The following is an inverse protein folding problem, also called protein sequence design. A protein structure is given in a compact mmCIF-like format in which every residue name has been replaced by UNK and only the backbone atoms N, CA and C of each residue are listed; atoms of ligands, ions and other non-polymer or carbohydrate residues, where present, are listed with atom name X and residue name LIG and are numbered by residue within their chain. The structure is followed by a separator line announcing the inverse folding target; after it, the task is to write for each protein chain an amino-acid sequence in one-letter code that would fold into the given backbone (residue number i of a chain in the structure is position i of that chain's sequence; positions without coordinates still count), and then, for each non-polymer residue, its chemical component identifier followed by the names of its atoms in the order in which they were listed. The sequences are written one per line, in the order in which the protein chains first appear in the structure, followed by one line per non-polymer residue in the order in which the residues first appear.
data_IF_031164042808
#
_entry.id   IF_031164042808
#
_cell.length_a   1.000
_cell.length_b   1.000
_cell.length_c   1.000
_cell.angle_alpha   90.00
_cell.angle_beta   90.00
_cell.angle_gamma   90.00
#
_symmetry.space_group_name_H-M   'P 1'
#
loop_
_entity.id
_entity.type
_entity.pdbx_description
1 polymer ?
#
# COMPACT_ATOMS: atom_id res chain seq x y z
N UNK A 1 23.74 10.75 62.99
CA UNK A 1 22.80 9.96 62.17
C UNK A 1 22.61 11.25 61.39
N UNK A 2 22.04 12.02 61.71
CA UNK A 2 21.63 12.81 60.69
C UNK A 2 22.19 13.57 59.55
N UNK A 3 24.05 13.32 60.14
CA UNK A 3 24.76 14.09 58.96
C UNK A 3 25.10 13.02 58.01
N UNK A 4 25.20 11.53 58.57
CA UNK A 4 25.60 10.07 57.31
C UNK A 4 23.79 10.28 56.26
N UNK A 5 22.75 10.50 56.99
CA UNK A 5 21.70 10.46 56.15
C UNK A 5 21.89 11.56 54.87
N UNK A 6 22.13 13.04 55.12
CA UNK A 6 22.73 14.21 54.60
C UNK A 6 23.47 14.31 53.20
N UNK A 7 24.21 13.18 53.87
CA UNK A 7 25.56 12.84 52.83
C UNK A 7 24.52 12.30 51.58
N UNK A 8 24.13 10.84 52.22
CA UNK A 8 23.31 10.17 51.36
C UNK A 8 22.43 11.12 50.09
N UNK A 9 21.24 11.72 51.25
CA UNK A 9 20.17 12.66 50.14
C UNK A 9 21.27 13.19 49.03
N UNK A 10 22.16 13.71 49.32
CA UNK A 10 23.06 14.77 48.38
C UNK A 10 23.39 13.99 46.93
N UNK A 11 23.38 12.62 47.19
CA UNK A 11 23.93 11.76 45.78
C UNK A 11 22.31 11.69 44.94
N UNK A 12 21.12 11.68 45.81
CA UNK A 12 19.93 11.34 45.56
C UNK A 12 19.08 12.65 44.53
N UNK A 13 19.73 13.49 44.91
CA UNK A 13 19.36 14.83 44.11
C UNK A 13 19.85 15.00 42.80
N UNK A 14 20.80 14.26 42.19
CA UNK A 14 20.84 14.47 41.01
C UNK A 14 20.61 13.08 40.40
N UNK A 15 19.91 11.89 40.97
CA UNK A 15 18.98 11.33 40.42
C UNK A 15 17.34 11.34 40.08
N UNK A 16 17.15 12.11 40.91
CA UNK A 16 15.50 13.30 41.05
C UNK A 16 16.03 14.04 39.46
N UNK A 17 17.07 15.11 39.63
CA UNK A 17 16.68 15.48 38.54
C UNK A 17 17.14 14.93 36.96
N UNK A 18 18.13 14.13 37.07
CA UNK A 18 17.82 13.57 35.90
C UNK A 18 16.07 12.42 35.54
N UNK A 19 15.51 12.09 36.67
CA UNK A 19 13.93 11.51 36.40
C UNK A 19 13.31 12.74 36.16
N UNK A 20 13.56 13.77 36.45
CA UNK A 20 12.22 14.93 35.49
C UNK A 20 13.23 15.41 34.54
N UNK A 21 14.52 15.56 34.59
CA UNK A 21 15.17 16.30 33.27
C UNK A 21 14.65 14.97 31.85
N UNK A 22 14.86 13.53 31.85
CA UNK A 22 14.37 12.77 31.12
C UNK A 22 13.23 12.80 30.59
N UNK A 23 11.82 13.28 31.11
CA UNK A 23 10.75 12.96 30.35
C UNK A 23 10.74 14.50 29.64
N UNK A 24 11.50 15.76 30.62
CA UNK A 24 10.97 17.27 29.90
C UNK A 24 11.73 16.86 28.14
N UNK A 25 13.32 16.49 28.13
CA UNK A 25 13.66 16.54 27.25
C UNK A 25 13.17 15.56 26.12
N UNK A 26 12.40 14.49 26.29
CA UNK A 26 11.06 13.89 25.43
C UNK A 26 10.64 14.26 25.26
N UNK A 27 9.46 15.04 26.13
CA UNK A 27 8.68 15.77 25.16
C UNK A 27 9.04 17.13 24.81
N UNK A 28 10.42 17.94 24.88
CA UNK A 28 10.89 18.96 24.09
C UNK A 28 10.85 18.24 22.66
N UNK A 29 11.79 17.44 22.33
CA UNK A 29 12.26 16.67 21.25
C UNK A 29 10.80 15.97 20.38
N UNK A 30 9.46 15.39 21.11
CA UNK A 30 8.48 15.58 20.51
C UNK A 30 7.90 16.60 19.98
N UNK A 31 7.83 17.76 20.45
CA UNK A 31 7.35 19.40 20.15
C UNK A 31 8.21 19.71 19.09
N UNK A 32 9.72 19.48 19.04
CA UNK A 32 10.91 20.20 17.84
C UNK A 32 10.33 19.06 16.56
N UNK A 33 10.05 17.56 16.69
CA UNK A 33 9.36 16.73 15.53
C UNK A 33 8.53 17.35 14.90
N UNK A 34 7.22 17.56 15.85
CA UNK A 34 6.28 18.04 15.28
C UNK A 34 5.72 18.85 14.67
N UNK A 35 6.81 20.04 15.24
CA UNK A 35 6.83 21.17 14.31
C UNK A 35 7.44 21.28 13.15
N UNK A 36 8.89 20.34 12.72
CA UNK A 36 9.19 19.94 12.06
C UNK A 36 8.34 19.63 10.97
N UNK A 37 7.45 19.08 11.34
CA UNK A 37 6.57 18.51 10.01
C UNK A 37 5.56 19.44 9.53
N UNK A 38 5.73 20.02 8.65
CA UNK A 38 5.00 21.28 8.01
C UNK A 38 3.58 20.59 7.80
N UNK A 39 2.56 20.92 8.45
CA UNK A 39 1.19 20.56 8.30
C UNK A 39 0.65 20.57 6.77
N UNK A 40 0.93 19.49 5.92
CA UNK A 40 0.21 19.75 4.77
C UNK A 40 -1.21 19.93 4.48
N UNK A 41 -1.38 21.72 4.27
CA UNK A 41 -2.39 22.22 4.09
C UNK A 41 -3.15 21.79 2.67
N UNK A 42 -4.07 21.18 2.92
CA UNK A 42 -5.08 21.39 1.29
C UNK A 42 -6.30 22.15 1.57
N UNK A 43 -5.48 23.19 0.56
CA UNK A 43 -6.38 24.72 0.59
C UNK A 43 -7.65 24.17 -0.34
N UNK A 44 -7.58 23.18 -1.08
CA UNK A 44 -8.88 22.87 -2.06
C UNK A 44 -9.58 21.50 -1.35
N UNK A 45 -11.10 21.56 -1.13
CA UNK A 45 -11.57 20.22 -1.12
C UNK A 45 -10.66 18.32 -2.13
N UNK A 46 -10.45 17.84 -1.41
CA UNK A 46 -10.36 16.63 -1.99
C UNK A 46 -11.56 16.14 -2.88
N UNK A 47 -11.70 16.55 -4.13
CA UNK A 47 -12.80 16.02 -4.66
C UNK A 47 -12.21 14.45 -5.19
N UNK A 48 -13.02 13.44 -4.67
CA UNK A 48 -12.50 12.34 -5.68
C UNK A 48 -13.45 12.10 -7.04
N UNK A 49 -12.46 12.28 -8.07
CA UNK A 49 -13.28 12.41 -9.24
C UNK A 49 -13.87 10.15 -9.38
N UNK A 50 -15.06 9.86 -10.20
CA UNK A 50 -15.06 8.91 -10.35
C UNK A 50 -14.30 8.27 -11.06
N UNK A 51 -13.75 6.79 -11.05
CA UNK A 51 -12.69 6.56 -11.67
C UNK A 51 -13.70 5.98 -13.27
N UNK A 52 -12.02 6.92 -13.87
CA UNK A 52 -12.68 6.41 -15.71
C UNK A 52 -12.95 4.63 -16.36
N UNK A 53 -13.84 4.53 -16.28
CA UNK A 53 -14.55 2.94 -16.82
C UNK A 53 -13.81 2.49 -17.87
N UNK A 54 -13.38 3.85 -18.70
CA UNK A 54 -12.79 3.43 -19.90
C UNK A 54 -11.11 3.88 -20.63
N UNK A 55 -10.67 4.30 -19.44
CA UNK A 55 -9.05 4.15 -19.57
C UNK A 55 -8.62 3.88 -18.02
N UNK A 56 -7.62 2.74 -18.24
CA UNK A 56 -6.95 2.77 -16.24
C UNK A 56 -5.85 3.16 -16.69
N UNK A 57 -5.52 4.66 -15.69
CA UNK A 57 -4.37 4.91 -15.13
C UNK A 57 -3.34 3.55 -14.85
N UNK A 58 -2.41 4.26 -15.35
CA UNK A 58 -1.20 2.71 -15.71
C UNK A 58 -0.81 2.28 -14.31
N UNK A 59 -0.74 0.17 -13.99
CA UNK A 59 -0.66 0.38 -12.46
C UNK A 59 0.95 0.89 -12.15
N UNK A 60 0.65 2.11 -11.02
CA UNK A 60 2.17 2.06 -10.26
C UNK A 60 2.91 1.13 -10.27
N UNK A 61 4.25 0.84 -10.79
CA UNK A 61 4.78 -0.70 -10.56
C UNK A 61 4.70 -0.79 -8.86
N UNK A 62 3.85 -2.10 -9.21
CA UNK A 62 3.76 -2.60 -7.34
C UNK A 62 4.71 -3.49 -7.59
N UNK A 63 5.01 -3.59 -5.52
CA UNK A 63 5.72 -4.23 -5.10
C UNK A 63 4.94 -5.21 -4.52
N UNK A 64 5.16 -6.55 -4.98
CA UNK A 64 5.68 -7.46 -5.86
C UNK A 64 4.93 -7.11 -7.42
N UNK A 65 6.09 -7.41 -8.33
CA UNK A 65 5.45 -6.86 -9.86
C UNK A 65 4.25 -8.09 -9.91
N UNK A 66 3.14 -7.27 -10.23
CA UNK A 66 2.35 -7.89 -11.45
C UNK A 66 2.32 -8.32 -12.53
N UNK A 67 2.37 -9.66 -12.58
CA UNK A 67 2.29 -9.80 -14.32
C UNK A 67 0.75 -8.95 -15.44
N UNK A 68 0.99 -8.13 -16.18
CA UNK A 68 -0.22 -7.72 -17.24
C UNK A 68 -1.25 -8.85 -17.70
N UNK A 69 -1.34 -10.19 -17.10
CA UNK A 69 -1.96 -11.12 -17.57
C UNK A 69 -3.50 -11.35 -17.17
N UNK A 70 -4.18 -11.24 -18.16
CA UNK A 70 -6.12 -11.64 -17.86
C UNK A 70 -5.73 -13.03 -18.48
N UNK A 71 -6.45 -13.84 -16.84
CA UNK A 71 -6.82 -14.74 -16.83
C UNK A 71 -8.63 -15.20 -17.48
N UNK A 72 -8.90 -16.37 -18.02
CA UNK A 72 -10.29 -16.18 -18.19
C UNK A 72 -10.80 -17.73 -18.33
N UNK A 73 -11.91 -18.09 -18.45
CA UNK A 73 -12.80 -19.50 -17.88
C UNK A 73 -13.96 -19.62 -18.40
N UNK A 74 -14.37 -20.58 -18.93
CA UNK A 74 -14.13 -21.64 -19.49
C UNK A 74 -12.84 -21.34 -20.93
N UNK A 75 -12.53 -22.20 -21.40
CA UNK A 75 -11.75 -22.16 -22.68
C UNK A 75 -12.79 -22.28 -24.02
N UNK A 76 -12.91 -21.09 -24.59
CA UNK A 76 -13.61 -21.46 -25.81
C UNK A 76 -13.35 -20.02 -26.89
N UNK A 77 -12.83 -20.81 -28.15
CA UNK A 77 -12.40 -19.95 -29.31
C UNK A 77 -13.69 -18.74 -29.09
N UNK A 78 -15.17 -18.89 -29.03
CA UNK A 78 -15.52 -17.58 -28.82
C UNK A 78 -15.24 -16.55 -27.87
N UNK A 79 -14.38 -17.06 -26.83
CA UNK A 79 -14.52 -16.14 -25.61
C UNK A 79 -13.00 -15.40 -25.19
N UNK A 80 -12.41 -16.30 -26.47
CA UNK A 80 -10.89 -15.63 -26.59
C UNK A 80 -10.90 -14.65 -27.39
N UNK A 81 -12.18 -14.37 -28.61
CA UNK A 81 -11.84 -13.43 -29.68
C UNK A 81 -12.61 -12.23 -29.05
N UNK A 82 -13.14 -12.36 -27.77
CA UNK A 82 -14.07 -11.37 -26.80
C UNK A 82 -13.00 -10.94 -25.91
N UNK A 83 -12.02 -11.42 -25.22
CA UNK A 83 -11.46 -11.02 -24.54
C UNK A 83 -10.10 -10.25 -25.14
N UNK A 84 -9.72 -10.57 -26.27
CA UNK A 84 -8.72 -10.18 -27.02
C UNK A 84 -9.46 -8.86 -28.01
N UNK A 85 -10.76 -8.52 -28.18
CA UNK A 85 -10.86 -7.20 -28.52
C UNK A 85 -11.05 -6.59 -27.70
N UNK A 86 -11.85 -6.82 -26.49
CA UNK A 86 -11.78 -6.00 -24.57
C UNK A 86 -10.73 -5.35 -24.54
N UNK A 87 -9.64 -6.29 -24.78
CA UNK A 87 -8.31 -5.66 -24.47
C UNK A 87 -7.60 -4.88 -25.30
N UNK A 88 -7.85 -5.03 -26.88
CA UNK A 88 -7.42 -4.14 -27.99
C UNK A 88 -8.19 -2.99 -27.75
N UNK A 89 -9.31 -3.00 -27.69
CA UNK A 89 -10.00 -1.70 -27.73
C UNK A 89 -10.64 -0.89 -26.35
N UNK A 90 -9.85 -1.42 -25.11
CA UNK A 90 -10.04 -0.73 -24.20
C UNK A 90 -9.22 -0.78 -23.30
N UNK A 91 -8.21 -1.75 -23.24
CA UNK A 91 -7.07 -1.87 -21.93
C UNK A 91 -5.64 -1.47 -22.61
N UNK A 92 -5.54 -0.32 -23.98
CA UNK A 92 -4.37 -0.28 -24.95
C UNK A 92 -4.16 1.20 -23.93
N UNK A 93 -4.37 1.31 -22.77
CA UNK A 93 -3.46 2.46 -22.06
C UNK A 93 -1.87 2.45 -21.84
N UNK A 94 -1.24 2.89 -22.87
CA UNK A 94 -0.02 3.45 -22.98
C UNK A 94 1.23 2.72 -22.33
N UNK A 95 1.04 2.35 -21.64
CA UNK A 95 2.27 1.41 -20.79
C UNK A 95 2.41 -0.17 -20.20
N UNK A 96 1.93 -1.03 -21.30
CA UNK A 96 1.63 -2.62 -20.34
C UNK A 96 0.95 -3.32 -21.76
N UNK A 97 1.69 -4.10 -22.56
CA UNK A 97 1.18 -5.28 -23.26
C UNK A 97 0.41 -5.88 -22.12
N UNK A 98 -0.70 -6.01 -22.46
CA UNK A 98 -1.80 -6.97 -21.09
C UNK A 98 -1.49 -8.31 -22.78
N UNK A 99 -1.21 -9.53 -22.22
CA UNK A 99 -1.68 -10.75 -22.11
C UNK A 99 -2.25 -11.58 -21.46
N UNK A 100 -3.42 -12.45 -22.60
CA UNK A 100 -4.63 -13.51 -22.13
C UNK A 100 -4.14 -14.55 -22.34
N UNK A 101 -4.95 -15.67 -21.34
CA UNK A 101 -4.35 -17.22 -21.10
C UNK A 101 -6.12 -17.64 -20.80
N UNK A 102 -6.11 -18.86 -21.45
CA UNK A 102 -7.80 -18.92 -21.11
C UNK A 102 -7.54 -20.46 -20.50
N UNK A 103 -8.35 -20.98 -19.51
CA UNK A 103 -8.33 -22.09 -18.76
C UNK A 103 -9.23 -22.59 -18.63
N UNK A 104 -9.34 -24.37 -18.53
CA UNK A 104 -10.51 -25.17 -19.07
C UNK A 104 -12.08 -24.75 -18.32
N UNK A 105 -11.33 -25.03 -16.74
CA UNK A 105 -11.95 -24.89 -15.47
C UNK A 105 -11.78 -23.38 -14.42
N UNK A 106 -12.97 -22.76 -14.01
CA UNK A 106 -12.51 -22.20 -12.85
C UNK A 106 -11.91 -22.27 -11.43
N UNK A 107 -11.94 -23.95 -11.39
CA UNK A 107 -10.99 -24.32 -10.18
C UNK A 107 -9.41 -24.32 -10.38
N UNK A 108 -8.99 -24.22 -11.98
CA UNK A 108 -7.87 -24.36 -12.54
C UNK A 108 -7.21 -23.23 -12.69
N UNK A 109 -8.38 -21.81 -13.09
CA UNK A 109 -7.57 -20.64 -13.14
C UNK A 109 -7.56 -20.40 -11.50
N UNK A 110 -8.61 -20.61 -10.62
CA UNK A 110 -8.15 -20.26 -9.24
C UNK A 110 -7.01 -20.56 -8.02
N UNK A 111 -6.42 -21.64 -8.83
CA UNK A 111 -5.37 -22.36 -8.15
C UNK A 111 -4.07 -21.50 -8.94
N UNK A 112 -4.08 -21.22 -10.05
CA UNK A 112 -3.26 -20.25 -10.61
C UNK A 112 -3.25 -19.21 -10.26
N UNK A 113 -4.44 -18.27 -9.95
CA UNK A 113 -4.29 -17.16 -9.70
C UNK A 113 -3.91 -16.82 -7.71
N UNK A 114 -3.80 -18.06 -7.40
CA UNK A 114 -3.39 -18.03 -5.84
C UNK A 114 -1.51 -18.31 -5.81
N UNK A 115 -1.58 -19.33 -6.53
CA UNK A 115 0.05 -19.30 -7.38
C UNK A 115 0.90 -18.07 -8.07
N UNK A 116 -0.07 -17.44 -8.98
CA UNK A 116 0.73 -16.53 -9.80
C UNK A 116 0.03 -14.75 -9.50
N UNK A 117 0.98 -13.77 -9.34
CA UNK A 117 0.66 -12.54 -9.09
C UNK A 117 0.11 -12.52 -10.71
N UNK A 118 -1.13 -13.00 -11.31
CA UNK A 118 -1.88 -12.40 -12.34
C UNK A 118 -2.41 -11.45 -11.79
N UNK A 119 -2.92 -10.34 -13.04
CA UNK A 119 -3.47 -8.86 -13.05
C UNK A 119 -5.14 -9.26 -12.51
N UNK A 120 -5.91 -9.92 -13.43
CA UNK A 120 -7.03 -10.41 -13.13
C UNK A 120 -7.91 -11.05 -13.88
N UNK A 121 -8.78 -12.31 -13.13
CA UNK A 121 -9.42 -13.38 -13.60
C UNK A 121 -10.66 -13.60 -13.80
N UNK A 122 -11.10 -13.72 -14.61
CA UNK A 122 -12.49 -13.42 -15.67
C UNK A 122 -12.85 -15.20 -15.18
N UNK A 123 -13.85 -15.59 -15.11
CA UNK A 123 -15.33 -16.68 -14.96
C UNK A 123 -16.20 -16.38 -15.53
N UNK A 124 -17.21 -17.07 -16.89
CA UNK A 124 -18.10 -16.64 -17.05
C UNK A 124 -18.56 -18.13 -17.05
N UNK A 125 -19.95 -17.60 -16.04
CA UNK A 125 -21.07 -18.81 -15.89
C UNK A 125 -21.81 -18.70 -17.02
#
# INVERSE_FOLDING_TARGET
LLWKNWTIQKRHYIQTLFEILIPALCCSMLILVRGLVDPEQVAEPTIFAPMPANTFPGIPIAFPPSIPRVAYSPKNPILDALVTDALENHMTSTFTNFTHEGYANAFQLQALLVQKNYFVGIEFN
#
